data_IF_928319779706
#
_entry.id   IF_928319779706
#
_cell.length_a   1.000
_cell.length_b   1.000
_cell.length_c   1.000
_cell.angle_alpha   90.00
_cell.angle_beta   90.00
_cell.angle_gamma   90.00
#
_symmetry.space_group_name_H-M   'P 1'
#
loop_
_entity.id
_entity.type
_entity.pdbx_description
1 polymer ?
#
# COMPACT_ATOMS: atom_id res chain seq x y z
N UNK A 1 -1.66 7.83 26.47
CA UNK A 1 -2.40 6.60 26.98
C UNK A 1 -4.03 7.00 27.30
N UNK A 2 -4.86 5.87 27.00
CA UNK A 2 -4.45 4.52 26.67
C UNK A 2 -3.93 4.39 24.94
N UNK A 3 -3.25 3.55 24.85
CA UNK A 3 -3.17 3.30 23.47
C UNK A 3 -3.93 3.40 22.92
N UNK A 4 -3.96 4.13 21.29
CA UNK A 4 -5.08 4.33 20.33
C UNK A 4 -5.53 2.90 19.63
N UNK A 5 -4.51 2.64 18.78
CA UNK A 5 -4.71 1.42 18.25
C UNK A 5 -3.48 0.71 18.47
N UNK A 6 -3.97 -1.00 19.00
CA UNK A 6 -2.97 -1.62 19.13
C UNK A 6 -2.93 -2.76 17.88
N UNK A 7 -1.54 -3.16 17.36
CA UNK A 7 -1.98 -4.37 16.49
C UNK A 7 -0.85 -5.80 16.99
N UNK A 8 -1.61 -6.86 17.09
CA UNK A 8 -1.12 -8.08 17.34
C UNK A 8 -2.12 -9.13 16.68
N UNK A 9 -1.35 -10.73 17.19
CA UNK A 9 -1.86 -11.73 16.40
C UNK A 9 -3.19 -11.86 17.71
N UNK A 10 -4.00 -13.20 17.20
CA UNK A 10 -5.32 -13.23 17.82
C UNK A 10 -4.64 -14.30 19.06
N UNK A 11 -3.65 -14.89 18.70
CA UNK A 11 -3.31 -16.29 19.37
C UNK A 11 -2.47 -15.36 21.14
N UNK A 12 -3.00 -14.13 20.88
CA UNK A 12 -2.72 -13.14 22.68
C UNK A 12 -3.93 -12.92 23.25
N UNK A 13 -5.36 -13.46 22.47
CA UNK A 13 -6.62 -13.33 22.98
C UNK A 13 -7.08 -13.53 24.74
N UNK A 14 -6.21 -14.90 25.03
CA UNK A 14 -6.56 -15.21 26.46
C UNK A 14 -5.66 -15.30 27.04
N UNK A 15 -4.29 -14.87 27.16
CA UNK A 15 -3.27 -14.56 27.60
C UNK A 15 -2.75 -13.14 27.76
N UNK A 16 -1.92 -12.72 27.13
CA UNK A 16 -1.25 -11.52 27.38
C UNK A 16 -2.33 -10.42 27.58
N UNK A 17 -3.54 -10.16 25.92
CA UNK A 17 -4.48 -9.42 26.34
C UNK A 17 -5.07 -9.20 27.77
N UNK A 18 -5.40 -10.48 28.37
CA UNK A 18 -6.24 -10.61 29.62
C UNK A 18 -5.48 -9.98 30.87
N UNK A 19 -3.94 -10.37 30.38
CA UNK A 19 -3.24 -9.74 31.61
C UNK A 19 -3.21 -8.23 31.35
N UNK A 20 -2.69 -8.12 30.01
CA UNK A 20 -2.68 -6.64 29.84
C UNK A 20 -3.92 -5.36 30.72
N UNK A 21 -5.16 -6.33 30.09
CA UNK A 21 -6.29 -4.96 30.74
C UNK A 21 -6.45 -5.76 32.32
N UNK A 22 -6.11 -6.69 32.79
CA UNK A 22 -6.31 -7.07 34.55
C UNK A 22 -4.92 -5.99 34.89
N UNK A 23 -3.77 -5.55 34.60
CA UNK A 23 -3.14 -4.57 35.24
C UNK A 23 -3.05 -3.55 34.92
N UNK A 24 -3.74 -3.18 33.90
CA UNK A 24 -4.43 -1.70 33.25
C UNK A 24 -5.64 -1.69 34.94
N UNK A 25 -6.40 -2.15 35.41
CA UNK A 25 -7.31 -2.08 36.09
C UNK A 25 -6.41 -2.18 37.49
N UNK A 26 -5.73 -2.67 37.87
CA UNK A 26 -4.70 -3.29 38.89
C UNK A 26 -4.31 -1.44 39.11
N UNK A 27 -3.50 -1.19 38.18
CA UNK A 27 -2.89 0.03 38.38
C UNK A 27 -3.74 1.62 38.37
N UNK A 28 -4.91 1.31 37.81
CA UNK A 28 -5.95 1.71 38.16
C UNK A 28 -6.76 2.88 39.23
N UNK A 29 -6.64 1.13 39.91
CA UNK A 29 -6.98 1.26 41.32
C UNK A 29 -6.45 1.36 42.21
N UNK A 30 -5.21 1.28 42.16
CA UNK A 30 -3.68 1.94 42.79
C UNK A 30 -3.27 2.99 42.66
N UNK A 31 -4.32 4.33 41.86
CA UNK A 31 -4.04 5.18 41.60
C UNK A 31 -2.68 5.96 40.29
N UNK A 32 -2.43 5.16 40.01
CA UNK A 32 -1.08 5.08 38.93
C UNK A 32 -1.27 5.71 37.91
N UNK A 33 -2.55 5.19 37.12
CA UNK A 33 -2.88 5.63 35.96
C UNK A 33 -4.92 5.98 36.17
N UNK A 34 -5.53 7.06 35.09
CA UNK A 34 -6.61 7.43 35.04
C UNK A 34 -7.75 6.82 34.19
N UNK A 35 -6.94 5.66 33.48
CA UNK A 35 -7.76 5.23 32.23
C UNK A 35 -7.79 3.60 32.60
N UNK A 36 -9.54 3.02 32.15
CA UNK A 36 -9.41 1.66 32.79
C UNK A 36 -9.15 0.38 31.81
N UNK A 37 -8.75 0.78 30.34
CA UNK A 37 -8.84 -0.18 29.28
C UNK A 37 -7.35 0.14 28.61
N UNK A 38 -6.65 -0.28 28.45
CA UNK A 38 -5.45 -0.72 27.97
C UNK A 38 -5.19 0.11 26.31
N UNK A 39 -5.91 0.04 25.72
CA UNK A 39 -6.12 0.29 24.49
C UNK A 39 -7.71 0.63 24.27
N UNK A 40 -7.66 1.47 22.89
CA UNK A 40 -9.35 1.86 22.24
C UNK A 40 -9.72 0.80 21.27
N UNK A 41 -8.78 0.37 20.09
CA UNK A 41 -8.98 -0.50 19.12
C UNK A 41 -7.86 -1.68 19.47
N UNK A 42 -7.99 -2.59 18.93
CA UNK A 42 -7.45 -3.51 18.70
C UNK A 42 -7.90 -4.01 17.20
N UNK A 43 -6.43 -4.19 16.28
CA UNK A 43 -6.29 -4.75 15.07
C UNK A 43 -5.87 -6.03 14.65
N UNK A 44 -6.59 -7.25 15.08
CA UNK A 44 -5.80 -8.24 14.68
C UNK A 44 -5.09 -8.68 13.35
N UNK A 45 -3.84 -9.01 13.44
CA UNK A 45 -3.51 -9.19 11.98
C UNK A 45 -3.35 -10.78 11.55
N UNK A 46 -3.64 -11.21 10.08
CA UNK A 46 -3.63 -12.59 9.75
C UNK A 46 -2.26 -13.11 9.96
N UNK A 47 -2.15 -14.39 9.84
CA UNK A 47 -1.36 -15.61 10.17
C UNK A 47 -0.82 -15.18 8.56
N UNK A 48 1.11 -14.97 8.77
CA UNK A 48 1.76 -15.84 7.45
C UNK A 48 1.82 -16.76 7.28
N UNK A 49 1.48 -17.31 6.12
CA UNK A 49 1.72 -18.90 5.64
C UNK A 49 2.69 -19.16 4.47
N UNK A 50 3.05 -19.97 4.67
CA UNK A 50 4.58 -20.38 3.46
C UNK A 50 4.39 -22.14 3.41
N UNK A 51 4.93 -22.34 2.15
CA UNK A 51 4.93 -23.64 1.63
C UNK A 51 6.27 -24.71 2.90
N UNK A 52 6.16 -25.32 3.91
CA UNK A 52 6.62 -26.35 4.81
C UNK A 52 6.87 -27.72 3.58
N UNK A 53 8.18 -28.11 3.63
CA UNK A 53 8.79 -29.12 3.34
C UNK A 53 9.47 -30.20 4.15
N UNK A 54 8.99 -30.98 4.37
CA UNK A 54 9.77 -32.52 5.58
C UNK A 54 10.20 -33.54 4.85
N UNK A 55 11.06 -34.29 5.31
CA UNK A 55 11.66 -35.49 4.83
C UNK A 55 11.06 -36.01 5.22
N UNK A 56 11.24 -37.91 4.81
CA UNK A 56 10.54 -39.14 5.55
C UNK A 56 10.99 -39.23 7.11
N UNK A 57 12.27 -38.36 7.57
CA UNK A 57 12.41 -38.06 9.49
C UNK A 57 11.79 -37.24 10.07
N UNK A 58 10.86 -36.35 9.37
CA UNK A 58 9.79 -35.23 10.35
C UNK A 58 11.03 -34.18 10.44
N UNK A 59 12.46 -34.24 9.28
CA UNK A 59 12.81 -32.45 9.75
C UNK A 59 12.50 -31.99 8.25
N UNK A 60 12.21 -30.51 9.29
CA UNK A 60 11.86 -29.08 8.44
C UNK A 60 12.74 -28.84 7.22
N UNK A 61 12.62 -28.57 5.99
CA UNK A 61 13.73 -28.69 4.91
C UNK A 61 13.34 -26.93 4.49
N UNK A 62 14.70 -26.35 4.49
CA UNK A 62 14.30 -25.42 4.17
C UNK A 62 13.95 -25.14 2.06
N UNK A 63 12.44 -24.14 1.83
CA UNK A 63 11.98 -24.14 0.67
C UNK A 63 13.17 -23.82 -0.44
N UNK A 64 14.45 -23.41 -0.73
CA UNK A 64 15.18 -23.40 -1.60
C UNK A 64 15.71 -24.37 -2.06
N UNK A 65 16.05 -25.53 -0.82
CA UNK A 65 16.49 -26.68 -1.02
C UNK A 65 15.82 -27.99 -1.41
N UNK A 66 14.37 -27.34 -1.73
CA UNK A 66 13.20 -28.23 -2.49
C UNK A 66 13.01 -28.02 -4.01
N UNK A 67 13.05 -29.11 -4.47
CA UNK A 67 13.10 -29.05 -6.69
C UNK A 67 11.91 -29.98 -6.71
N UNK A 68 11.29 -29.54 -6.76
CA UNK A 68 9.83 -30.04 -8.46
C UNK A 68 10.77 -31.00 -8.98
N UNK A 69 10.10 -32.12 -9.50
CA UNK A 69 10.36 -32.96 -10.51
C UNK A 69 9.41 -33.71 -10.60
N UNK A 70 8.44 -33.05 -11.84
CA UNK A 70 7.32 -33.67 -12.09
C UNK A 70 6.05 -33.45 -11.29
N UNK A 71 5.52 -34.06 -10.21
CA UNK A 71 4.68 -33.80 -9.39
C UNK A 71 4.92 -34.14 -7.97
N UNK A 72 6.57 -34.28 -7.42
CA UNK A 72 6.89 -34.14 -6.19
C UNK A 72 8.36 -34.13 -6.05
N UNK A 73 8.61 -33.25 -4.94
CA UNK A 73 9.08 -32.68 -4.44
C UNK A 73 11.06 -33.45 -3.84
N UNK A 74 11.65 -33.05 -4.02
CA UNK A 74 13.08 -33.63 -3.62
C UNK A 74 13.93 -32.84 -3.22
N UNK A 75 14.61 -33.29 -2.08
CA UNK A 75 15.92 -32.65 -1.22
C UNK A 75 17.19 -32.46 -2.38
N UNK A 76 17.56 -31.25 -2.82
CA UNK A 76 18.83 -30.96 -3.91
C UNK A 76 19.85 -31.52 -3.07
N UNK A 77 19.82 -32.69 -4.57
CA UNK A 77 21.59 -33.06 -4.86
C UNK A 77 21.08 -34.35 -4.24
N UNK A 78 19.71 -34.58 -3.15
CA UNK A 78 19.59 -36.45 -2.90
C UNK A 78 18.34 -36.70 -3.70
N UNK A 79 17.85 -38.05 -3.44
CA UNK A 79 16.31 -38.72 -4.12
C UNK A 79 15.30 -39.00 -2.90
N UNK A 80 16.19 -37.94 -1.90
CA UNK A 80 14.29 -38.02 -0.96
C UNK A 80 13.58 -37.27 -1.30
N UNK A 81 12.41 -38.13 -1.29
CA UNK A 81 11.00 -37.27 -1.26
C UNK A 81 10.92 -36.68 -0.49
N UNK A 82 10.19 -35.08 -0.30
CA UNK A 82 9.81 -34.47 0.40
C UNK A 82 8.43 -34.60 0.40
N UNK A 83 7.31 -34.50 1.46
CA UNK A 83 6.24 -33.96 1.55
C UNK A 83 5.99 -32.35 1.67
N UNK A 84 4.74 -31.97 1.20
CA UNK A 84 4.83 -30.52 1.46
C UNK A 84 3.66 -30.59 1.13
N UNK A 85 3.49 -28.89 2.31
CA UNK A 85 2.09 -28.42 3.16
C UNK A 85 2.13 -27.13 3.33
N UNK A 86 0.96 -26.46 3.71
CA UNK A 86 1.30 -25.26 3.72
C UNK A 86 0.87 -24.85 5.41
N UNK A 87 1.72 -24.08 6.06
CA UNK A 87 1.23 -23.33 7.59
C UNK A 87 2.25 -22.49 7.72
N UNK A 88 1.43 -22.00 8.90
CA UNK A 88 2.13 -20.88 9.79
C UNK A 88 3.74 -20.71 9.10
N UNK A 89 4.20 -19.49 9.29
CA UNK A 89 5.78 -19.30 8.94
C UNK A 89 6.22 -19.18 10.68
N UNK A 90 7.49 -20.13 10.34
CA UNK A 90 8.16 -20.22 11.79
C UNK A 90 9.69 -20.74 11.50
N UNK A 91 10.83 -20.10 12.00
CA UNK A 91 11.77 -20.17 12.19
C UNK A 91 12.26 -21.62 12.82
N UNK A 92 11.51 -22.67 13.39
CA UNK A 92 11.38 -24.00 13.90
C UNK A 92 10.65 -24.83 12.56
N UNK A 93 9.67 -24.29 11.35
CA UNK A 93 9.28 -24.92 10.33
C UNK A 93 9.97 -24.77 9.61
N UNK A 94 11.43 -24.05 9.50
CA UNK A 94 12.35 -23.95 8.55
C UNK A 94 11.58 -23.60 7.18
N UNK A 95 10.58 -22.98 7.33
CA UNK A 95 9.61 -22.39 5.89
C UNK A 95 9.84 -20.62 5.87
N UNK A 96 10.50 -20.14 6.17
CA UNK A 96 10.72 -18.99 6.13
C UNK A 96 11.31 -18.26 4.91
N UNK A 97 10.90 -16.89 4.19
CA UNK A 97 11.60 -17.08 2.85
C UNK A 97 11.99 -15.66 2.88
N UNK A 98 13.30 -15.20 3.02
CA UNK A 98 13.67 -13.68 2.76
C UNK A 98 13.36 -13.27 1.48
N UNK A 99 13.16 -12.26 1.53
CA UNK A 99 13.10 -11.33 -0.06
C UNK A 99 14.02 -11.35 -0.82
N UNK A 100 15.43 -11.70 -0.56
CA UNK A 100 16.45 -11.84 -1.48
C UNK A 100 16.72 -13.21 -1.94
N UNK A 101 16.09 -14.44 -1.19
CA UNK A 101 15.77 -15.57 -1.63
C UNK A 101 14.65 -15.86 -2.78
N UNK A 102 13.45 -15.26 -2.88
CA UNK A 102 12.57 -14.76 -3.69
C UNK A 102 12.23 -13.75 -3.95
N UNK A 103 13.35 -13.04 -5.37
CA UNK A 103 12.90 -11.89 -5.68
C UNK A 103 11.57 -11.69 -6.58
N UNK A 104 11.26 -12.86 -7.08
CA UNK A 104 10.07 -13.00 -7.82
C UNK A 104 8.52 -12.03 -7.16
N UNK A 105 8.47 -12.49 -6.09
CA UNK A 105 7.79 -12.00 -5.62
C UNK A 105 7.45 -10.40 -5.26
N UNK A 106 8.78 -9.85 -4.98
CA UNK A 106 8.74 -8.37 -5.30
C UNK A 106 8.79 -7.74 -6.59
N UNK A 107 9.00 -8.10 -7.28
CA UNK A 107 9.43 -7.81 -8.81
C UNK A 107 8.09 -6.91 -9.22
N UNK A 108 7.25 -6.80 -8.77
CA UNK A 108 5.95 -6.04 -9.51
C UNK A 108 5.76 -4.55 -8.59
N UNK A 109 6.10 -4.44 -7.16
CA UNK A 109 6.61 -3.79 -6.61
C UNK A 109 7.01 -2.92 -7.17
N UNK A 110 8.57 -3.56 -7.12
CA UNK A 110 9.84 -3.02 -7.76
C UNK A 110 9.10 -2.21 -9.25
N UNK A 111 9.01 -2.95 -10.10
CA UNK A 111 8.69 -2.20 -11.39
C UNK A 111 7.67 -0.75 -11.28
N UNK A 112 6.77 -1.27 -10.45
CA UNK A 112 5.94 0.19 -10.11
C UNK A 112 6.31 1.38 -9.51
N UNK A 113 7.70 0.91 -8.56
CA UNK A 113 7.77 2.29 -8.25
C UNK A 113 8.63 3.36 -9.40
N UNK A 114 9.38 2.15 -9.83
CA UNK A 114 10.28 2.91 -11.28
C UNK A 114 9.39 3.70 -12.08
N UNK A 115 8.14 3.08 -12.37
CA UNK A 115 7.35 4.39 -13.33
C UNK A 115 6.80 5.36 -12.54
N UNK A 116 6.82 4.91 -10.84
CA UNK A 116 5.86 6.04 -10.46
C UNK A 116 7.02 7.26 -10.06
N UNK A 117 8.67 6.93 -9.71
CA UNK A 117 9.88 7.51 -10.00
C UNK A 117 9.42 8.59 -11.42
N UNK A 118 9.74 7.44 -12.74
CA UNK A 118 9.75 8.16 -13.95
C UNK A 118 8.85 9.62 -13.94
N UNK A 119 7.50 8.97 -13.70
CA UNK A 119 6.07 9.84 -13.34
C UNK A 119 6.41 11.17 -12.91
N UNK A 120 6.76 11.22 -11.40
CA UNK A 120 7.10 12.36 -10.86
C UNK A 120 8.45 13.41 -11.19
N UNK A 121 9.39 12.45 -11.52
CA UNK A 121 10.82 13.50 -11.99
C UNK A 121 11.05 13.58 -13.39
N UNK A 122 10.45 12.62 -14.32
CA UNK A 122 10.38 13.69 -15.66
C UNK A 122 8.72 14.15 -15.82
N UNK A 123 8.06 14.80 -15.27
CA UNK A 123 7.21 15.76 -15.08
C UNK A 123 8.09 17.40 -15.44
N UNK A 124 9.41 16.95 -14.69
CA UNK A 124 9.74 18.61 -14.49
C UNK A 124 10.85 18.66 -15.99
N UNK A 125 11.47 17.54 -16.67
CA UNK A 125 12.13 17.40 -17.34
C UNK A 125 12.14 17.82 -18.83
N UNK A 126 10.49 18.56 -18.78
CA UNK A 126 10.41 19.32 -20.24
C UNK A 126 9.98 18.41 -21.49
N UNK A 127 8.94 18.16 -21.86
CA UNK A 127 8.61 17.76 -23.50
C UNK A 127 8.79 18.95 -24.42
N UNK A 128 9.63 19.05 -25.54
CA UNK A 128 9.72 20.18 -26.55
C UNK A 128 8.52 20.78 -26.78
N UNK A 129 7.95 21.93 -26.57
CA UNK A 129 7.03 22.86 -27.29
C UNK A 129 6.80 22.42 -28.60
N UNK A 130 5.88 21.53 -28.67
CA UNK A 130 5.27 21.27 -30.23
C UNK A 130 4.64 22.14 -30.54
N UNK A 131 4.67 23.20 -31.28
CA UNK A 131 3.88 23.96 -31.86
C UNK A 131 2.59 23.98 -32.14
N UNK A 132 2.08 25.29 -31.55
CA UNK A 132 0.43 24.79 -31.58
C UNK A 132 -0.42 24.70 -32.55
N UNK A 133 -0.99 23.67 -32.42
CA UNK A 133 -1.61 22.57 -33.53
C UNK A 133 -3.16 22.69 -32.83
N UNK A 134 -4.03 23.42 -33.34
CA UNK A 134 -5.55 23.50 -33.32
C UNK A 134 -6.19 22.53 -32.82
N UNK A 135 -7.33 22.87 -31.87
CA UNK A 135 -8.12 22.29 -30.80
C UNK A 135 -8.73 21.21 -32.01
N UNK A 136 -8.69 19.82 -31.96
CA UNK A 136 -9.37 18.86 -32.46
C UNK A 136 -10.40 18.65 -32.11
N UNK A 137 -11.63 18.60 -32.66
CA UNK A 137 -12.90 18.33 -32.08
C UNK A 137 -13.21 16.78 -31.33
N UNK A 138 -13.55 17.08 -30.02
CA UNK A 138 -13.43 15.75 -29.36
C UNK A 138 -12.01 15.83 -28.52
N UNK A 139 -11.73 16.55 -28.20
CA UNK A 139 -10.55 16.71 -27.22
C UNK A 139 -11.01 17.88 -25.98
N UNK A 140 -11.32 16.69 -24.42
CA UNK A 140 -11.79 17.83 -23.50
C UNK A 140 -10.95 19.26 -23.75
N UNK A 141 -11.97 20.52 -23.38
CA UNK A 141 -11.01 21.77 -23.06
C UNK A 141 -10.16 21.70 -21.94
N UNK A 142 -9.10 22.24 -22.25
CA UNK A 142 -7.87 22.48 -21.19
C UNK A 142 -8.61 22.33 -19.96
N UNK A 143 -9.48 23.34 -19.62
CA UNK A 143 -10.44 23.51 -18.44
C UNK A 143 -11.05 22.36 -17.61
N UNK A 144 -11.59 21.67 -18.49
CA UNK A 144 -12.00 20.45 -18.49
C UNK A 144 -11.05 19.62 -17.60
N UNK A 145 -10.00 19.00 -19.04
CA UNK A 145 -9.21 18.24 -17.91
C UNK A 145 -8.37 18.89 -16.31
N UNK A 146 -7.98 19.99 -16.37
CA UNK A 146 -8.03 20.39 -15.09
C UNK A 146 -8.57 20.21 -14.23
N UNK A 147 -9.61 20.56 -14.22
CA UNK A 147 -11.23 20.14 -13.59
C UNK A 147 -11.38 18.66 -13.47
N UNK A 148 -11.00 17.52 -13.97
CA UNK A 148 -11.51 16.67 -13.96
C UNK A 148 -9.76 15.53 -12.95
N UNK A 149 -8.54 16.33 -13.41
CA UNK A 149 -7.41 15.89 -12.50
C UNK A 149 -8.35 16.29 -11.29
N UNK A 150 -8.30 17.64 -10.91
CA UNK A 150 -8.21 17.95 -9.58
C UNK A 150 -9.43 17.11 -9.12
N UNK A 151 -10.63 16.87 -9.27
CA UNK A 151 -11.71 15.94 -8.66
C UNK A 151 -11.08 14.32 -8.74
N UNK A 152 -10.55 13.66 -10.03
CA UNK A 152 -9.51 12.49 -9.38
C UNK A 152 -8.59 12.85 -8.13
N UNK A 153 -7.88 13.80 -8.07
CA UNK A 153 -6.77 13.69 -6.93
C UNK A 153 -7.61 14.04 -5.59
N UNK A 154 -8.71 14.49 -5.63
CA UNK A 154 -9.36 14.52 -4.03
C UNK A 154 -10.27 13.59 -4.06
N UNK A 155 -10.94 12.68 -4.91
CA UNK A 155 -11.37 11.49 -4.85
C UNK A 155 -10.16 10.36 -4.19
N UNK A 156 -9.11 10.44 -4.68
CA UNK A 156 -7.77 9.62 -4.77
C UNK A 156 -7.68 9.61 -3.18
N UNK A 157 -7.34 11.14 -2.47
CA UNK A 157 -7.00 11.64 -1.50
C UNK A 157 -7.78 11.02 -0.23
N UNK A 158 -9.17 11.11 -0.80
CA UNK A 158 -10.49 10.44 0.51
C UNK A 158 -10.47 8.70 0.20
N UNK A 159 -10.26 8.50 -0.76
CA UNK A 159 -10.17 6.95 -1.08
C UNK A 159 -8.86 6.40 -0.40
N UNK A 160 -7.72 6.82 -0.06
CA UNK A 160 -6.52 6.72 0.11
C UNK A 160 -6.59 6.84 2.05
N UNK A 161 -7.35 8.08 2.37
CA UNK A 161 -7.33 8.48 3.73
C UNK A 161 -8.30 7.46 4.41
N UNK A 162 -9.50 7.15 3.98
CA UNK A 162 -9.96 6.05 4.21
C UNK A 162 -9.91 4.48 4.73
N UNK A 163 -8.79 4.36 3.79
CA UNK A 163 -8.22 3.00 3.50
C UNK A 163 -7.09 2.95 4.47
N UNK A 164 -6.41 3.99 4.67
CA UNK A 164 -5.01 3.82 5.96
C UNK A 164 -5.77 3.91 7.03
N UNK A 165 -6.69 4.49 7.55
CA UNK A 165 -7.19 4.65 8.67
C UNK A 165 -8.01 3.59 9.18
N UNK A 166 -8.77 2.02 8.34
CA UNK A 166 -9.07 1.30 8.68
C UNK A 166 -8.48 -0.16 7.63
N UNK A 167 -7.26 0.07 8.16
CA UNK A 167 -5.64 -0.86 7.55
C UNK A 167 -6.48 -1.86 6.36
N UNK A 168 -6.79 -1.11 5.47
CA UNK A 168 -6.54 -1.55 4.14
C UNK A 168 -5.69 -1.10 3.08
N UNK A 169 -4.91 -1.51 3.51
CA UNK A 169 -3.61 -1.30 2.95
C UNK A 169 -3.19 -1.93 1.25
N UNK A 170 -3.78 -2.94 1.13
CA UNK A 170 -3.63 -3.43 0.04
C UNK A 170 -4.62 -2.71 -1.04
N UNK A 171 -6.12 -2.05 -0.32
CA UNK A 171 -6.87 -1.07 -1.35
C UNK A 171 -6.51 0.29 -1.59
N UNK A 172 -5.52 0.72 -0.38
CA UNK A 172 -4.77 2.35 -0.88
C UNK A 172 -3.93 2.02 -1.92
N UNK A 173 -2.77 0.79 -1.68
CA UNK A 173 -1.79 0.78 -3.03
C UNK A 173 -2.74 0.53 -4.09
N UNK A 174 -3.82 0.22 -4.53
CA UNK A 174 -4.77 -0.26 -5.73
C UNK A 174 -5.03 1.38 -6.47
N UNK A 175 -5.50 1.82 -4.82
CA UNK A 175 -5.78 3.33 -5.58
C UNK A 175 -4.88 4.06 -5.66
N UNK A 176 -3.63 4.16 -5.37
CA UNK A 176 -2.44 4.44 -5.63
C UNK A 176 -1.91 4.37 -7.20
N UNK A 177 -1.94 3.17 -7.07
CA UNK A 177 -1.73 2.38 -8.75
C UNK A 177 -2.98 2.69 -10.20
N UNK A 178 -3.65 2.85 -9.52
CA UNK A 178 -4.98 3.39 -10.67
C UNK A 178 -4.53 5.18 -10.48
N UNK A 179 -4.63 5.35 -9.37
CA UNK A 179 -4.30 7.08 -9.85
C UNK A 179 -3.25 7.59 -10.28
N UNK A 180 -1.74 6.60 -10.26
CA UNK A 180 -0.59 6.67 -10.88
C UNK A 180 -0.92 6.39 -12.45
N UNK A 181 -1.63 5.28 -12.72
CA UNK A 181 -1.97 5.13 -14.17
C UNK A 181 -2.73 6.36 -15.00
N UNK A 182 -4.02 6.98 -13.83
CA UNK A 182 -4.48 7.76 -14.80
C UNK A 182 -3.73 9.48 -15.16
N UNK A 183 -2.48 9.68 -13.82
CA UNK A 183 -1.39 10.77 -14.11
C UNK A 183 -0.48 10.30 -15.07
N UNK A 184 -0.18 8.96 -15.35
CA UNK A 184 0.17 9.06 -16.59
C UNK A 184 -0.48 9.52 -18.20
N UNK A 185 -1.91 9.00 -18.25
CA UNK A 185 -2.44 9.95 -19.35
C UNK A 185 -2.57 10.90 -19.02
N UNK A 186 -2.19 11.84 -18.05
CA UNK A 186 -3.29 13.28 -17.99
C UNK A 186 -1.42 13.83 -18.41
N UNK A 187 -0.70 13.27 -18.07
CA UNK A 187 0.89 13.72 -18.38
C UNK A 187 0.48 13.96 -19.92
N UNK A 188 -0.06 13.91 -20.88
CA UNK A 188 -0.01 13.57 -22.49
C UNK A 188 -1.29 14.96 -22.55
N UNK A 189 -1.49 15.29 -21.91
CA UNK A 189 -2.16 16.20 -22.02
C UNK A 189 -1.68 17.83 -21.43
N UNK A 190 -2.17 19.03 -21.95
CA UNK A 190 -1.70 20.16 -21.45
C UNK A 190 -2.18 20.88 -20.14
N UNK A 191 -2.99 19.96 -19.16
CA UNK A 191 -2.85 19.71 -17.67
C UNK A 191 -2.12 19.82 -17.46
N UNK A 192 -0.62 19.20 -17.82
CA UNK A 192 0.70 19.10 -17.16
C UNK A 192 1.43 20.18 -16.74
N UNK A 193 1.12 21.58 -17.43
CA UNK A 193 1.42 22.74 -16.78
C UNK A 193 0.57 23.39 -16.04
N UNK A 194 -0.93 23.14 -15.50
CA UNK A 194 -1.92 23.53 -14.71
C UNK A 194 -1.23 23.39 -12.68
N UNK A 195 -1.85 24.22 -12.21
CA UNK A 195 -1.47 24.47 -10.62
C UNK A 195 -2.06 22.76 -10.37
N UNK A 196 -3.19 21.97 -11.07
CA UNK A 196 -3.83 20.93 -10.74
C UNK A 196 -2.35 20.01 -10.98
N UNK A 197 -2.05 20.11 -11.79
CA UNK A 197 -0.66 18.50 -11.86
C UNK A 197 0.03 18.93 -10.29
N UNK A 198 0.80 19.89 -9.90
CA UNK A 198 1.64 20.15 -8.94
C UNK A 198 0.65 19.93 -7.64
N UNK A 199 -0.86 20.10 -7.58
CA UNK A 199 -1.48 19.50 -6.34
C UNK A 199 -1.38 17.88 -6.65
N UNK A 200 -1.44 17.48 -7.26
CA UNK A 200 -1.63 15.79 -7.62
C UNK A 200 -0.58 15.30 -7.27
N UNK A 201 0.72 15.90 -7.84
CA UNK A 201 1.75 15.20 -7.79
C UNK A 201 2.19 15.16 -6.38
N UNK A 202 2.12 16.36 -5.80
CA UNK A 202 2.58 16.75 -4.40
C UNK A 202 1.23 15.74 -3.23
N UNK A 203 0.20 15.72 -3.33
CA UNK A 203 -0.52 14.58 -3.07
C UNK A 203 -0.20 13.08 -3.57
N UNK A 204 0.18 12.66 -4.36
CA UNK A 204 0.29 11.46 -4.88
C UNK A 204 2.19 11.28 -3.44
N UNK A 205 2.48 11.66 -3.80
CA UNK A 205 4.09 11.72 -3.35
C UNK A 205 3.52 11.32 -1.33
N UNK A 206 2.99 12.61 -1.03
CA UNK A 206 2.40 12.50 0.28
C UNK A 206 1.52 11.07 0.81
N UNK A 207 0.85 10.58 0.16
CA UNK A 207 0.05 9.40 0.02
C UNK A 207 1.01 8.36 0.27
N UNK A 208 1.70 8.26 -0.73
CA UNK A 208 2.98 7.00 -0.99
C UNK A 208 3.41 6.74 0.22
N UNK A 209 3.99 8.33 0.98
CA UNK A 209 5.30 8.15 2.30
C UNK A 209 4.87 7.21 3.18
N UNK A 210 3.68 6.65 3.90
CA UNK A 210 4.00 5.91 4.65
C UNK A 210 3.76 4.19 4.22
N UNK A 211 3.97 3.54 2.90
CA UNK A 211 4.35 2.60 2.22
C UNK A 211 5.58 2.79 1.85
N UNK A 212 5.79 3.85 1.31
CA UNK A 212 7.37 4.03 0.55
C UNK A 212 8.16 4.76 0.57
N UNK A 213 8.52 5.27 2.38
CA UNK A 213 8.97 6.18 2.47
C UNK A 213 10.51 7.23 1.89
N UNK A 214 11.24 6.07 1.82
CA UNK A 214 12.57 6.74 1.04
C UNK A 214 12.17 6.87 -0.29
N UNK A 215 11.79 6.46 -1.07
CA UNK A 215 11.83 7.07 -2.10
C UNK A 215 10.64 8.11 -2.52
N UNK A 216 9.48 8.29 -1.81
CA UNK A 216 8.79 9.40 -1.36
C UNK A 216 9.63 10.86 -1.14
N UNK A 217 10.49 10.66 -0.06
CA UNK A 217 11.67 11.87 0.31
C UNK A 217 12.29 11.97 -1.06
N UNK A 218 13.06 11.32 -1.58
CA UNK A 218 13.42 11.77 -2.46
C UNK A 218 13.09 12.16 -3.51
N UNK A 219 11.81 11.88 -3.78
CA UNK A 219 10.95 12.42 -4.85
C UNK A 219 10.68 13.89 -4.16
N UNK A 220 10.09 14.03 -2.72
CA UNK A 220 9.55 15.35 -2.64
C UNK A 220 10.62 16.46 -2.76
N UNK A 221 12.28 16.05 -1.82
CA UNK A 221 13.03 16.88 -2.73
C UNK A 221 13.18 17.18 -3.81
N UNK A 222 13.24 16.25 -5.23
CA UNK A 222 13.48 16.74 -6.49
C UNK A 222 12.20 17.54 -7.05
N UNK A 223 11.00 17.32 -6.51
CA UNK A 223 10.23 18.30 -6.72
C UNK A 223 9.96 19.68 -6.21
N UNK A 224 11.36 20.06 -5.63
CA UNK A 224 11.83 21.30 -4.69
C UNK A 224 10.89 21.55 -3.75
N UNK A 225 10.56 20.55 -3.03
CA UNK A 225 9.93 21.04 -1.72
C UNK A 225 10.62 20.77 -0.31
N UNK A 226 10.25 21.90 0.51
CA UNK A 226 10.98 21.82 1.48
C UNK A 226 11.28 19.82 2.86
N UNK A 227 12.46 19.86 2.98
CA UNK A 227 12.41 18.99 4.04
C UNK A 227 11.43 19.02 4.76
N UNK A 228 11.28 17.69 5.39
CA UNK A 228 11.01 16.37 4.70
C UNK A 228 9.49 16.22 4.44
N UNK A 229 9.38 15.04 3.60
CA UNK A 229 7.52 14.85 3.15
C UNK A 229 6.99 14.40 4.55
N UNK A 230 7.84 13.51 5.25
CA UNK A 230 7.02 13.33 6.65
C UNK A 230 7.20 13.70 7.33
N UNK A 231 7.42 15.55 7.12
CA UNK A 231 7.13 16.35 8.08
C UNK A 231 5.72 17.49 7.60
N UNK A 232 5.36 17.21 6.85
CA UNK A 232 4.07 17.82 5.91
C UNK A 232 3.06 17.12 6.63
N UNK A 233 2.15 18.16 6.56
CA UNK A 233 0.28 17.77 6.84
C UNK A 233 -0.11 16.61 5.87
N UNK A 234 -1.16 15.59 6.57
CA UNK A 234 -1.67 14.68 5.16
C UNK A 234 -2.46 14.99 4.39
N UNK A 235 -2.81 15.08 3.32
CA UNK A 235 -2.89 16.00 2.19
C UNK A 235 -4.98 15.72 2.47
N UNK A 236 -5.19 16.69 2.45
CA UNK A 236 -7.32 17.10 2.31
C UNK A 236 -7.79 16.99 1.40
N UNK A 237 -9.00 16.18 1.46
CA UNK A 237 -9.70 16.56 0.08
C UNK A 237 -11.34 17.52 0.45
N UNK A 238 -11.57 17.56 -0.48
CA UNK A 238 -12.87 18.46 -0.93
C UNK A 238 -13.75 17.78 -0.99
N UNK A 239 -14.92 17.85 -0.27
CA UNK A 239 -16.20 16.94 -0.90
C UNK A 239 -16.77 17.46 -1.94
N UNK A 240 -16.56 18.59 -2.31
CA UNK A 240 -17.69 19.37 -3.37
C UNK A 240 -16.98 19.10 -4.44
N UNK A 241 -15.45 19.25 -4.72
CA UNK A 241 -14.49 18.81 -5.60
C UNK A 241 -14.35 17.55 -5.96
N UNK A 242 -15.01 16.83 -5.25
CA UNK A 242 -14.51 15.26 -5.23
C UNK A 242 -15.77 14.51 -5.62
N UNK A 243 -17.00 15.13 -5.51
CA UNK A 243 -18.48 14.74 -6.08
C UNK A 243 -18.37 14.13 -7.34
N UNK A 244 -19.35 13.14 -7.69
CA UNK A 244 -19.37 13.03 -8.81
C UNK A 244 -20.84 13.52 -9.41
N UNK A 245 -20.32 13.89 -10.74
CA UNK A 245 -21.40 15.02 -11.81
C UNK A 245 -22.42 13.84 -12.04
N UNK A 246 -21.50 12.16 -12.52
CA UNK A 246 -22.88 11.63 -13.25
C UNK A 246 -22.66 9.93 -12.48
N UNK A 247 -23.57 9.28 -12.29
CA UNK A 247 -23.60 8.12 -11.51
C UNK A 247 -24.04 7.28 -12.83
N UNK A 248 -23.21 5.83 -12.68
CA UNK A 248 -24.01 5.04 -12.95
C UNK A 248 -25.30 3.95 -13.00
N UNK A 249 -26.38 4.62 -13.37
CA UNK A 249 -27.23 3.75 -12.35
C UNK A 249 -27.64 2.47 -13.61
N UNK A 250 -27.17 0.94 -12.99
CA UNK A 250 -27.64 -0.28 -13.20
C UNK A 250 -28.66 -0.02 -12.82
N UNK A 251 -29.92 -0.71 -13.86
CA UNK A 251 -30.85 -1.44 -14.07
C UNK A 251 -31.03 -2.27 -14.57
N UNK A 252 -31.68 -3.39 -13.52
CA UNK A 252 -31.70 -5.07 -14.04
C UNK A 252 -33.67 -5.54 -13.51
N UNK A 253 -34.05 -6.15 -14.34
CA UNK A 253 -35.02 -6.98 -14.07
C UNK A 253 -34.90 -8.48 -14.17
N UNK A 254 -35.74 -9.02 -13.10
CA UNK A 254 -35.65 -10.38 -11.92
C UNK A 254 -33.96 -10.66 -12.06
N UNK A 255 -33.24 -9.63 -11.54
CA UNK A 255 -31.84 -9.98 -11.12
C UNK A 255 -30.68 -9.54 -12.25
#
# INVERSE_FOLDING_TARGET
MPVREYTGGDEHATMHLLYTRFWTKVMRDVGLISFGEPMTRLFCQGDVVAWTYIDPEGKYIKPISALQRGEKYYLQGKDVVLSKQQERMSKSKNNGVAPDEDRSAISGAYRWLLRVWNLVIEADKGRKTGDGKLSVVGRPSFVDAERELRRKTHQTIKRVTQDIENFKFNTMIAALMEFANYLQKARETDAVESSAWREAIEAFVLMLAPNAPHIAEEMWQRIGKPYSVHQQPWPKWDAKIAAEEMFTLVVQVNG
#
